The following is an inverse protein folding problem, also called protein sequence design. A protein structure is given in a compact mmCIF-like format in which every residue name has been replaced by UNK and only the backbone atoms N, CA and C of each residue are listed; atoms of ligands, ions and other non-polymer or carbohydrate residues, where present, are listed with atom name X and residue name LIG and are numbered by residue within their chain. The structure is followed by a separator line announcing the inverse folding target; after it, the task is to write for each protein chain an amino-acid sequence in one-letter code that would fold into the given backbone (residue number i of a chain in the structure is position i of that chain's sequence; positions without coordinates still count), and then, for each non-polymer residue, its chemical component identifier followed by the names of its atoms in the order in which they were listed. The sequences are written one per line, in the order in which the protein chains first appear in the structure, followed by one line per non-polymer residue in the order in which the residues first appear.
data_IF_670725959429
#
_entry.id   IF_670725959429
#
_cell.length_a   1.000
_cell.length_b   1.000
_cell.length_c   1.000
_cell.angle_alpha   90.00
_cell.angle_beta   90.00
_cell.angle_gamma   90.00
#
_symmetry.space_group_name_H-M   'P 1'
#
loop_
_entity.id
_entity.type
_entity.pdbx_description
1 polymer ?
#
# COMPACT_ATOMS: atom_id res chain seq x y z
N UNK A 1 20.11 5.81 17.26
CA UNK A 1 18.93 6.08 16.59
C UNK A 1 17.92 6.33 17.77
N UNK A 2 17.17 7.40 18.07
CA UNK A 2 15.76 7.70 18.41
C UNK A 2 14.98 6.55 17.87
N UNK A 3 14.24 6.34 19.57
CA UNK A 3 13.51 5.27 19.16
C UNK A 3 12.05 5.69 18.21
N UNK A 4 12.02 7.09 17.70
CA UNK A 4 10.98 7.39 16.69
C UNK A 4 11.38 6.53 15.40
N UNK A 5 12.85 6.72 14.80
CA UNK A 5 13.44 6.29 13.97
C UNK A 5 13.02 4.80 13.72
N UNK A 6 13.26 3.63 14.77
CA UNK A 6 13.53 2.57 14.96
C UNK A 6 11.84 2.11 14.71
N UNK A 7 10.71 2.81 15.29
CA UNK A 7 9.06 2.60 15.26
C UNK A 7 8.70 3.04 13.96
N UNK A 8 9.28 4.15 12.94
CA UNK A 8 9.25 4.46 11.59
C UNK A 8 9.56 3.42 10.53
N UNK A 9 10.93 2.92 11.07
CA UNK A 9 11.72 1.90 10.38
C UNK A 9 10.82 0.64 9.76
N UNK A 10 10.45 0.26 11.30
CA UNK A 10 9.46 -1.20 11.78
C UNK A 10 8.45 -1.29 11.06
N UNK A 11 7.67 -0.49 11.53
CA UNK A 11 6.25 0.04 10.56
C UNK A 11 6.46 -0.07 9.29
N UNK A 12 7.61 0.79 8.24
CA UNK A 12 7.47 0.98 6.63
C UNK A 12 7.32 -0.94 6.64
N UNK A 13 8.83 -1.32 7.60
CA UNK A 13 9.12 -2.34 6.35
C UNK A 13 8.30 -3.72 7.14
N UNK A 14 7.67 -3.92 8.47
CA UNK A 14 6.79 -5.00 8.65
C UNK A 14 5.76 -4.64 7.87
N UNK A 15 4.66 -3.39 7.27
CA UNK A 15 3.80 -3.32 6.76
C UNK A 15 4.25 -3.66 5.36
N UNK A 16 5.19 -3.24 4.73
CA UNK A 16 5.85 -3.86 3.64
C UNK A 16 5.81 -5.22 3.22
N UNK A 17 6.40 -5.71 4.45
CA UNK A 17 6.49 -7.74 4.26
C UNK A 17 5.08 -8.10 4.97
N UNK A 18 4.09 -7.65 5.10
CA UNK A 18 3.02 -8.39 5.16
C UNK A 18 2.26 -7.91 4.33
N UNK A 19 2.01 -7.08 3.34
CA UNK A 19 1.46 -6.68 2.07
C UNK A 19 1.75 -7.58 0.66
N UNK A 20 3.77 -8.07 1.09
CA UNK A 20 4.03 -9.08 -0.12
C UNK A 20 3.81 -10.23 0.16
N UNK A 21 3.32 -10.73 1.41
CA UNK A 21 2.53 -12.02 2.35
C UNK A 21 1.67 -12.71 1.75
N UNK A 22 0.41 -11.47 1.76
CA UNK A 22 -0.79 -11.75 1.47
C UNK A 22 -0.80 -11.70 0.28
N UNK A 23 -0.15 -10.99 -1.02
CA UNK A 23 -0.12 -10.89 -2.84
C UNK A 23 0.88 -11.87 -2.58
N UNK A 24 1.57 -12.67 -2.40
CA UNK A 24 2.12 -13.99 -2.62
C UNK A 24 1.01 -15.26 -2.37
N UNK A 25 0.20 -15.20 -1.42
CA UNK A 25 -1.06 -15.58 -0.75
C UNK A 25 -2.11 -16.05 -1.98
N UNK A 26 -2.41 -14.93 -2.44
CA UNK A 26 -3.15 -14.54 -3.28
C UNK A 26 -2.73 -15.27 -4.94
N UNK A 27 -1.07 -14.90 -5.19
CA UNK A 27 -0.70 -15.47 -6.16
C UNK A 27 -1.17 -17.31 -6.38
N UNK A 28 -0.49 -17.93 -4.94
CA UNK A 28 -0.90 -19.11 -4.61
C UNK A 28 -2.35 -19.64 -4.75
N UNK A 29 -3.23 -19.15 -4.29
CA UNK A 29 -4.54 -19.45 -4.55
C UNK A 29 -4.84 -19.24 -5.64
N UNK A 30 -4.76 -18.25 -6.67
CA UNK A 30 -5.11 -17.55 -7.91
C UNK A 30 -4.37 -18.85 -8.75
N UNK A 31 -3.70 -19.20 -8.82
CA UNK A 31 -3.37 -20.82 -9.49
C UNK A 31 -3.86 -22.24 -9.05
N UNK A 32 -3.73 -22.07 -7.58
CA UNK A 32 -4.69 -23.65 -7.50
C UNK A 32 -5.54 -23.82 -7.86
N UNK A 33 -6.53 -22.62 -7.54
CA UNK A 33 -8.02 -22.41 -7.65
C UNK A 33 -8.55 -22.18 -8.78
N UNK A 34 -7.73 -21.91 -9.71
CA UNK A 34 -8.22 -21.88 -11.59
C UNK A 34 -9.21 -20.38 -11.03
N UNK A 35 -8.69 -19.80 -10.22
CA UNK A 35 -9.68 -18.16 -9.69
C UNK A 35 -8.83 -17.45 -11.62
N UNK A 36 -10.42 -17.06 -11.61
CA UNK A 36 -10.22 -16.27 -12.73
C UNK A 36 -9.24 -15.24 -12.97
N UNK A 37 -8.96 -14.26 -14.09
CA UNK A 37 -8.04 -13.56 -13.84
C UNK A 37 -8.60 -12.34 -13.74
N UNK A 38 -9.60 -11.93 -12.84
CA UNK A 38 -9.90 -10.80 -12.30
C UNK A 38 -9.64 -10.40 -10.65
N UNK A 39 -9.62 -11.51 -10.35
CA UNK A 39 -8.87 -11.48 -8.92
C UNK A 39 -7.32 -11.17 -9.25
N UNK A 40 -6.60 -11.90 -9.91
CA UNK A 40 -5.25 -11.31 -10.55
C UNK A 40 -5.30 -9.81 -10.60
N UNK A 41 -6.14 -9.59 -11.38
CA UNK A 41 -5.96 -8.12 -11.54
C UNK A 41 -6.66 -6.80 -10.52
N UNK A 42 -7.05 -7.65 -9.64
CA UNK A 42 -8.17 -6.57 -8.84
C UNK A 42 -6.86 -5.66 -7.73
N UNK A 43 -5.60 -7.12 -7.34
CA UNK A 43 -4.64 -5.78 -6.28
C UNK A 43 -4.21 -4.61 -7.12
N UNK A 44 -3.96 -4.82 -8.54
CA UNK A 44 -3.59 -3.64 -9.32
C UNK A 44 -4.48 -2.69 -9.42
N UNK A 45 -5.75 -2.72 -9.38
CA UNK A 45 -6.73 -1.43 -9.34
C UNK A 45 -6.90 -1.26 -7.47
N UNK A 46 -6.37 -1.94 -6.52
CA UNK A 46 -6.74 -1.33 -5.28
C UNK A 46 -5.16 -0.93 -4.55
N UNK A 47 -4.34 -1.24 -5.56
CA UNK A 47 -2.93 -0.46 -5.26
C UNK A 47 -2.93 1.24 -6.26
N UNK A 48 -3.92 1.10 -7.60
CA UNK A 48 -3.41 2.33 -8.00
C UNK A 48 -4.54 2.79 -7.73
N UNK A 49 -5.75 2.84 -7.08
CA UNK A 49 -6.67 3.54 -6.31
C UNK A 49 -6.30 3.96 -4.69
N UNK A 50 -5.18 2.99 -4.54
CA UNK A 50 -4.58 3.55 -2.44
C UNK A 50 -3.50 4.85 -3.30
N UNK A 51 -2.30 4.45 -4.19
CA UNK A 51 -1.68 5.74 -4.55
C UNK A 51 -2.91 7.16 -5.09
N UNK A 52 -3.14 7.11 -5.47
CA UNK A 52 -4.20 8.64 -6.14
C UNK A 52 -4.72 8.75 -4.82
N UNK A 53 -5.71 8.03 -4.33
CA UNK A 53 -6.07 8.80 -3.21
C UNK A 53 -4.61 9.27 -2.32
N UNK A 54 -3.55 8.25 -2.02
CA UNK A 54 -2.00 8.96 -1.22
C UNK A 54 -1.69 10.56 -1.95
N UNK A 55 -1.25 10.52 -2.63
CA UNK A 55 -1.52 11.83 -3.79
C UNK A 55 -1.72 12.76 -3.60
N UNK A 56 -3.33 12.26 -3.72
CA UNK A 56 -4.77 13.55 -3.45
C UNK A 56 -4.12 13.98 -2.12
N UNK A 57 -4.03 13.12 -1.05
CA UNK A 57 -3.91 13.68 0.18
C UNK A 57 -2.78 14.43 0.43
N UNK A 58 -1.16 13.91 0.46
CA UNK A 58 0.08 15.04 -0.24
C UNK A 58 -0.09 16.03 -0.37
N UNK A 59 -0.96 16.27 -1.96
CA UNK A 59 -1.20 17.64 -2.44
C UNK A 59 -1.65 18.51 -1.15
N UNK A 60 -3.54 17.85 -1.10
CA UNK A 60 -4.03 18.57 -0.33
C UNK A 60 -3.41 19.31 1.02
N UNK A 61 -2.44 18.54 2.07
CA UNK A 61 -1.74 18.63 2.87
C UNK A 61 -0.69 19.92 2.37
N UNK A 62 0.36 19.98 1.47
CA UNK A 62 0.99 20.33 1.13
C UNK A 62 0.64 21.91 1.07
N UNK A 63 -0.45 21.92 0.08
CA UNK A 63 -1.17 23.27 -0.94
C UNK A 63 -2.40 23.66 0.04
N UNK A 64 -2.69 22.97 1.33
CA UNK A 64 -3.89 23.50 2.24
C UNK A 64 -3.68 23.99 3.29
N UNK A 65 -2.36 22.76 4.05
CA UNK A 65 -2.06 23.05 5.20
C UNK A 65 -0.95 23.59 5.24
N UNK A 66 0.01 23.58 4.65
CA UNK A 66 1.60 24.18 4.34
C UNK A 66 2.06 25.38 3.95
N UNK A 67 0.71 26.27 2.89
CA UNK A 67 0.48 27.52 2.69
C UNK A 67 -0.69 27.96 3.40
N UNK A 68 -0.72 28.65 4.23
CA UNK A 68 -1.62 29.10 5.10
C UNK A 68 -1.53 30.70 4.54
N UNK A 69 -2.84 30.94 3.88
CA UNK A 69 -3.12 32.57 3.43
C UNK A 69 -3.60 33.09 4.62
#
# INVERSE_FOLDING_TARGET
MTEAQLSAWGMKIGLSVLVIFISLIIWDLGKKSGASKFSMAMPFFVLGLGMMGFLMKEVLVNLILKHPV
#
